data_IF_289762161491
#
_entry.id   IF_289762161491
#
_cell.length_a   1.000
_cell.length_b   1.000
_cell.length_c   1.000
_cell.angle_alpha   90.00
_cell.angle_beta   90.00
_cell.angle_gamma   90.00
#
_symmetry.space_group_name_H-M   'P 1'
#
loop_
_entity.id
_entity.type
_entity.pdbx_description
1 polymer ?
#
# COMPACT_ATOMS: atom_id res chain seq x y z
N UNK A 1 -13.38 13.65 -14.03
CA UNK A 1 -12.19 13.29 -13.77
C UNK A 1 -10.92 14.10 -13.44
N UNK A 2 -11.54 15.68 -13.79
CA UNK A 2 -9.79 16.51 -14.08
C UNK A 2 -9.28 16.69 -12.68
N UNK A 3 -10.18 17.39 -11.50
CA UNK A 3 -9.76 17.57 -10.28
C UNK A 3 -8.58 17.23 -9.90
N UNK A 4 -8.42 15.75 -9.51
CA UNK A 4 -7.78 14.79 -8.53
C UNK A 4 -6.33 15.00 -9.54
N UNK A 5 -6.32 14.06 -10.72
CA UNK A 5 -5.57 14.25 -11.85
C UNK A 5 -4.70 15.27 -11.91
N UNK A 6 -5.04 15.98 -11.89
CA UNK A 6 -4.12 17.49 -11.58
C UNK A 6 -3.29 17.72 -10.82
N UNK A 7 -4.01 17.20 -9.64
CA UNK A 7 -3.26 17.58 -8.27
C UNK A 7 -1.95 16.76 -8.28
N UNK A 8 -2.33 15.17 -8.49
CA UNK A 8 -1.11 14.20 -8.77
C UNK A 8 -0.31 14.84 -9.85
N UNK A 9 -0.26 15.54 -11.27
CA UNK A 9 0.72 16.09 -11.66
C UNK A 9 1.52 16.79 -11.36
N UNK A 10 1.01 17.75 -10.57
CA UNK A 10 1.49 19.13 -9.58
C UNK A 10 2.64 18.39 -8.87
N UNK A 11 1.93 17.44 -8.24
CA UNK A 11 3.45 16.70 -7.47
C UNK A 11 4.33 15.35 -8.01
N UNK A 12 4.44 15.57 -9.31
CA UNK A 12 5.51 15.10 -10.41
C UNK A 12 4.85 13.57 -11.06
N UNK A 13 3.41 13.22 -10.68
CA UNK A 13 3.51 11.88 -10.63
C UNK A 13 2.78 12.00 -12.56
N UNK A 14 2.97 10.80 -13.20
CA UNK A 14 2.51 10.37 -14.08
C UNK A 14 1.15 9.62 -13.92
N UNK A 15 -0.07 10.05 -14.66
CA UNK A 15 -1.03 9.25 -14.83
C UNK A 15 -1.04 8.10 -15.55
N UNK A 16 -1.42 7.01 -15.41
CA UNK A 16 -1.15 5.78 -16.17
C UNK A 16 -2.97 5.14 -15.93
N UNK A 17 -3.50 5.58 -15.11
CA UNK A 17 -4.92 5.66 -15.61
C UNK A 17 -5.83 5.84 -14.17
N UNK A 18 -7.28 5.72 -14.16
CA UNK A 18 -7.84 6.00 -13.37
C UNK A 18 -7.65 5.46 -11.94
N UNK A 19 -7.11 6.44 -10.82
CA UNK A 19 -6.59 5.64 -9.75
C UNK A 19 -4.96 5.27 -9.44
N UNK A 20 -4.62 5.25 -10.73
CA UNK A 20 -2.70 4.77 -11.14
C UNK A 20 -2.14 6.17 -11.05
N UNK A 21 -1.17 5.79 -10.30
CA UNK A 21 -0.15 7.14 -10.50
C UNK A 21 1.73 6.48 -10.37
N UNK A 22 1.88 7.10 -11.44
CA UNK A 22 3.41 6.25 -11.33
C UNK A 22 4.47 7.75 -11.06
N UNK A 23 5.45 7.93 -10.03
CA UNK A 23 6.71 8.74 -10.43
C UNK A 23 7.92 7.62 -10.57
N UNK A 24 8.65 7.93 -11.82
CA UNK A 24 9.90 7.14 -12.25
C UNK A 24 11.04 7.48 -10.74
N UNK A 25 11.61 6.73 -11.30
CA UNK A 25 13.39 6.21 -10.46
C UNK A 25 13.73 7.74 -11.39
N UNK A 26 14.37 8.39 -10.23
CA UNK A 26 15.77 9.75 -10.65
C UNK A 26 16.32 9.39 -11.05
N UNK A 27 16.27 9.46 -12.80
CA UNK A 27 17.29 9.27 -13.46
C UNK A 27 18.17 10.26 -13.62
N UNK A 28 19.25 10.63 -12.51
CA UNK A 28 20.40 11.99 -12.94
C UNK A 28 20.21 11.57 -14.98
N UNK A 29 20.16 12.32 -15.33
CA UNK A 29 20.36 12.63 -16.92
C UNK A 29 22.01 12.62 -16.90
N UNK A 30 22.61 11.60 -17.65
CA UNK A 30 23.86 12.07 -18.08
C UNK A 30 23.89 13.25 -18.59
N UNK A 31 24.05 14.24 -18.08
CA UNK A 31 24.45 15.74 -18.66
C UNK A 31 25.86 14.96 -19.60
N UNK A 32 26.19 14.79 -20.76
CA UNK A 32 26.59 15.39 -22.08
C UNK A 32 28.10 15.80 -21.34
N UNK A 33 28.97 15.03 -21.32
CA UNK A 33 30.10 15.77 -21.33
C UNK A 33 30.47 16.68 -22.04
N UNK A 34 30.66 18.25 -21.81
CA UNK A 34 31.59 18.99 -22.41
C UNK A 34 32.64 19.42 -21.76
N UNK A 35 34.42 18.99 -22.39
CA UNK A 35 35.01 18.69 -22.25
C UNK A 35 35.53 20.14 -22.25
N UNK A 36 36.11 21.08 -21.49
CA UNK A 36 36.92 21.97 -21.04
C UNK A 36 37.90 21.90 -19.90
N UNK A 37 39.17 21.86 -19.50
CA UNK A 37 40.23 21.95 -18.39
C UNK A 37 40.39 22.97 -18.20
N UNK A 38 40.62 23.63 -16.68
CA UNK A 38 41.25 24.27 -15.83
C UNK A 38 41.09 23.92 -14.96
N UNK A 39 42.67 23.87 -14.27
CA UNK A 39 42.96 23.62 -13.15
C UNK A 39 42.26 24.33 -11.32
N UNK A 40 42.69 23.96 -10.51
CA UNK A 40 42.63 24.76 -8.80
C UNK A 40 41.44 24.29 -8.19
N UNK A 41 41.26 23.63 -6.98
CA UNK A 41 41.24 23.49 -5.69
C UNK A 41 40.03 24.03 -4.81
N UNK A 42 38.62 23.57 -5.09
CA UNK A 42 37.81 23.46 -3.82
C UNK A 42 37.59 22.02 -3.59
N UNK A 43 37.31 21.45 -2.35
CA UNK A 43 36.80 20.65 -1.57
C UNK A 43 35.72 19.85 -1.99
N UNK A 44 35.83 18.45 -2.79
CA UNK A 44 35.02 17.90 -3.79
C UNK A 44 34.25 16.95 -2.12
N UNK A 45 33.00 18.12 -2.42
CA UNK A 45 31.86 17.10 -1.38
C UNK A 45 31.45 15.58 -2.64
N UNK A 46 32.46 14.61 -2.46
CA UNK A 46 31.63 14.19 -3.12
C UNK A 46 30.11 13.19 -2.73
N UNK A 47 28.87 13.12 -3.61
CA UNK A 47 27.52 12.97 -3.07
C UNK A 47 28.25 12.03 -2.76
N UNK A 48 27.28 10.86 -1.95
CA UNK A 48 27.27 9.23 -2.20
C UNK A 48 26.69 8.37 -3.08
N UNK A 49 27.68 8.37 -4.09
CA UNK A 49 27.29 7.64 -5.22
C UNK A 49 27.40 5.67 -5.13
N UNK A 50 26.59 5.59 -4.38
CA UNK A 50 26.22 4.23 -4.42
C UNK A 50 24.82 4.09 -4.57
N UNK A 51 24.41 3.92 -5.85
CA UNK A 51 22.89 2.77 -6.31
C UNK A 51 23.08 1.63 -5.63
N UNK A 52 22.07 1.85 -4.37
CA UNK A 52 21.88 0.56 -3.54
C UNK A 52 21.31 -0.34 -4.60
N UNK A 53 22.53 -1.55 -5.25
CA UNK A 53 21.65 -2.56 -5.97
C UNK A 53 20.94 -3.90 -4.95
N UNK A 54 21.30 -3.31 -3.91
CA UNK A 54 20.04 -4.35 -2.83
C UNK A 54 18.39 -3.54 -2.77
N UNK A 55 18.36 -1.86 -3.44
CA UNK A 55 16.99 -1.45 -3.61
C UNK A 55 15.77 -2.60 -3.97
N UNK A 56 14.64 -1.92 -3.47
CA UNK A 56 13.45 -2.22 -4.43
C UNK A 56 13.61 -1.66 -6.06
N UNK A 57 12.89 -2.73 -7.24
CA UNK A 57 13.36 -1.86 -8.46
C UNK A 57 11.83 -1.02 -8.44
N UNK A 58 10.64 -1.65 -7.39
CA UNK A 58 9.09 -0.58 -7.47
C UNK A 58 8.69 -0.69 -6.21
N UNK A 59 8.54 0.47 -5.62
CA UNK A 59 7.43 0.79 -4.34
C UNK A 59 6.21 0.25 -5.09
N UNK A 60 5.28 -0.32 -4.51
CA UNK A 60 3.65 -0.57 -4.68
C UNK A 60 2.89 0.16 -3.58
N UNK A 61 2.57 1.24 -3.70
CA UNK A 61 1.58 1.67 -2.35
C UNK A 61 0.27 2.02 -3.08
N UNK A 62 -0.36 0.91 -2.50
CA UNK A 62 -1.46 1.32 -2.10
C UNK A 62 -2.28 1.93 -0.90
N UNK A 63 -2.96 3.23 -1.40
CA UNK A 63 -3.39 4.26 -0.53
C UNK A 63 -4.77 4.05 0.52
N UNK A 64 -4.93 4.22 1.65
CA UNK A 64 -6.22 4.39 2.55
C UNK A 64 -6.96 4.95 1.35
N UNK A 65 -8.45 4.71 1.92
CA UNK A 65 -9.57 4.81 1.33
C UNK A 65 -9.91 6.70 0.98
N UNK A 66 -9.95 6.81 0.42
CA UNK A 66 -10.11 8.46 0.10
C UNK A 66 -8.55 9.52 0.59
N UNK A 67 -7.52 9.00 0.32
CA UNK A 67 -6.18 9.52 0.91
C UNK A 67 -5.81 11.03 0.00
N UNK A 68 -5.58 11.89 0.44
CA UNK A 68 -5.37 13.21 -0.28
C UNK A 68 -4.06 12.87 -0.55
N UNK A 69 -3.50 13.65 -1.82
CA UNK A 69 -2.46 13.15 -2.57
C UNK A 69 -1.31 13.89 -1.99
N UNK A 70 -1.23 15.09 -1.20
CA UNK A 70 -0.69 15.66 -0.61
C UNK A 70 0.29 15.16 0.72
N UNK A 71 -1.02 14.23 1.09
CA UNK A 71 -0.42 12.97 2.26
C UNK A 71 0.48 11.81 1.96
N UNK A 72 -0.36 11.32 0.57
CA UNK A 72 0.70 10.35 0.16
C UNK A 72 1.91 10.74 -0.47
N UNK A 73 2.37 11.92 -1.02
CA UNK A 73 3.09 12.87 -1.26
C UNK A 73 4.64 12.66 -0.02
N UNK A 74 4.07 13.16 1.18
CA UNK A 74 5.22 12.56 1.88
C UNK A 74 5.81 11.26 1.45
N UNK A 75 5.11 10.40 1.91
CA UNK A 75 5.73 8.85 1.88
C UNK A 75 6.38 8.52 0.61
N UNK A 76 5.95 8.98 -0.59
CA UNK A 76 6.47 8.67 -1.78
C UNK A 76 7.59 9.67 -1.66
N UNK A 77 8.44 10.87 -1.15
CA UNK A 77 9.33 11.63 -1.08
C UNK A 77 10.46 10.88 -0.19
N UNK A 78 9.84 10.24 0.76
CA UNK A 78 10.96 9.49 1.39
C UNK A 78 11.48 8.11 0.92
N UNK A 79 10.61 7.48 0.31
CA UNK A 79 10.49 6.51 -0.47
C UNK A 79 12.15 7.16 -1.55
N UNK A 80 11.40 7.80 -2.16
CA UNK A 80 12.43 8.27 -3.04
C UNK A 80 13.97 8.75 -2.09
N UNK A 81 14.07 9.25 -1.46
CA UNK A 81 15.22 9.60 -0.26
C UNK A 81 15.82 8.20 -0.04
N UNK A 82 15.27 7.22 0.56
CA UNK A 82 15.89 5.81 0.75
C UNK A 82 16.28 4.93 -0.22
N UNK A 83 15.32 4.95 -1.59
CA UNK A 83 15.44 3.97 -2.69
C UNK A 83 15.48 4.84 -3.56
N UNK A 84 16.60 5.83 -4.05
CA UNK A 84 16.71 6.71 -5.40
C UNK A 84 16.45 5.94 -6.93
N UNK A 85 16.61 4.83 -6.45
CA UNK A 85 16.94 3.51 -8.19
C UNK A 85 15.24 3.39 -8.29
N UNK A 86 14.33 2.81 -7.28
CA UNK A 86 13.29 2.56 -7.54
C UNK A 86 12.29 3.12 -7.59
N UNK A 87 11.41 2.94 -8.80
CA UNK A 87 9.75 3.78 -9.25
C UNK A 87 8.82 3.72 -8.48
N UNK A 88 7.98 4.56 -8.29
CA UNK A 88 7.42 4.53 -7.55
C UNK A 88 5.58 4.39 -7.81
N UNK A 89 4.75 3.36 -7.96
CA UNK A 89 3.49 3.41 -8.43
C UNK A 89 2.74 3.69 -6.75
N UNK A 90 1.88 4.33 -7.30
CA UNK A 90 0.71 4.80 -6.28
C UNK A 90 -0.68 3.89 -6.87
N UNK A 91 -1.16 3.66 -6.47
CA UNK A 91 -2.75 2.84 -6.43
C UNK A 91 -3.67 3.68 -5.12
N UNK A 92 -4.93 4.44 -5.51
CA UNK A 92 -5.46 5.37 -4.75
C UNK A 92 -6.66 4.52 -4.81
N UNK A 93 -7.40 4.65 -3.26
CA UNK A 93 -8.83 3.89 -2.94
C UNK A 93 -9.65 4.89 -3.40
N UNK A 94 -10.39 4.47 -4.07
CA UNK A 94 -11.52 6.23 -3.69
C UNK A 94 -12.98 5.49 -3.37
N UNK A 95 -13.87 5.65 -2.59
CA UNK A 95 -15.01 5.63 -2.13
C UNK A 95 -16.12 5.01 -2.96
N UNK A 96 -15.85 5.76 -4.47
CA UNK A 96 -16.97 5.23 -5.71
C UNK A 96 -16.38 3.92 -5.78
N UNK A 97 -14.60 3.76 -6.01
CA UNK A 97 -14.40 2.31 -6.45
C UNK A 97 -15.42 1.10 -5.47
N UNK A 98 -15.94 1.62 -4.22
CA UNK A 98 -15.64 0.31 -3.51
C UNK A 98 -17.60 0.29 -3.37
N UNK A 99 -18.20 1.30 -3.83
CA UNK A 99 -19.60 1.29 -3.46
C UNK A 99 -20.44 0.91 -5.23
N UNK A 100 -19.98 1.54 -6.04
CA UNK A 100 -20.80 1.61 -7.37
C UNK A 100 -19.97 0.72 -8.65
N UNK A 101 -19.01 -0.25 -7.90
CA UNK A 101 -18.22 -0.68 -9.23
C UNK A 101 -18.24 -2.84 -9.22
N UNK A 102 -18.76 -3.54 -9.66
CA UNK A 102 -18.66 -4.45 -9.70
C UNK A 102 -17.29 -5.13 -9.96
N UNK A 103 -17.07 -6.28 -9.35
CA UNK A 103 -15.59 -7.31 -9.54
C UNK A 103 -14.69 -6.83 -10.62
N UNK A 104 -15.67 -7.52 -11.49
CA UNK A 104 -14.54 -7.09 -13.02
C UNK A 104 -14.86 -5.95 -13.58
N UNK A 105 -15.49 -4.97 -13.37
CA UNK A 105 -14.94 -3.38 -13.72
C UNK A 105 -14.10 -2.76 -12.78
N UNK A 106 -13.68 -3.31 -11.76
CA UNK A 106 -12.63 -3.05 -10.46
C UNK A 106 -11.10 -3.59 -10.93
N UNK A 107 -11.41 -5.04 -11.49
CA UNK A 107 -10.08 -5.44 -12.27
C UNK A 107 -10.06 -4.96 -13.60
N UNK A 108 -11.19 -4.47 -14.59
CA UNK A 108 -10.78 -4.13 -15.73
C UNK A 108 -9.90 -2.33 -15.69
N UNK A 109 -10.24 -2.06 -14.28
CA UNK A 109 -9.82 -0.37 -14.54
C UNK A 109 -8.43 -0.61 -13.56
N UNK A 110 -8.13 -1.82 -13.42
CA UNK A 110 -6.35 -1.98 -12.92
C UNK A 110 -5.87 -2.38 -13.92
N UNK A 111 -6.32 -2.55 -15.65
CA UNK A 111 -5.47 -2.59 -16.61
C UNK A 111 -4.02 -2.23 -17.21
N UNK A 112 -4.22 -0.72 -16.64
CA UNK A 112 -3.10 -0.09 -17.21
C UNK A 112 -2.00 -0.44 -15.79
N UNK A 113 -2.38 -0.52 -14.72
CA UNK A 113 -1.30 -1.13 -13.55
C UNK A 113 -0.76 -2.05 -13.99
N UNK A 114 -1.26 -3.42 -13.88
CA UNK A 114 -1.06 -4.89 -15.04
C UNK A 114 -0.42 -4.88 -15.89
N UNK A 115 -0.16 -3.67 -17.03
CA UNK A 115 0.23 -4.24 -18.32
C UNK A 115 1.90 -2.80 -17.84
N UNK A 116 1.78 -2.09 -16.74
CA UNK A 116 3.16 -1.29 -16.43
C UNK A 116 3.84 -2.55 -16.02
N UNK A 117 3.41 -3.17 -14.55
CA UNK A 117 3.72 -4.53 -13.94
C UNK A 117 4.67 -5.48 -14.81
N UNK A 118 3.74 -5.78 -15.74
CA UNK A 118 4.23 -6.81 -16.83
C UNK A 118 5.83 -6.70 -17.68
N UNK A 119 5.35 -4.92 -17.92
CA UNK A 119 7.02 -4.64 -18.74
C UNK A 119 8.34 -3.97 -17.72
N UNK A 120 7.87 -3.96 -16.17
CA UNK A 120 8.70 -3.26 -15.58
C UNK A 120 9.16 -4.05 -14.58
N UNK A 121 8.70 -5.51 -14.43
CA UNK A 121 9.03 -6.47 -13.63
C UNK A 121 9.03 -8.00 -14.49
N UNK A 122 10.38 -7.85 -14.16
CA UNK A 122 11.06 -9.45 -15.08
C UNK A 122 10.60 -10.59 -13.40
N UNK A 123 9.44 -11.49 -14.20
CA UNK A 123 8.96 -12.73 -13.36
C UNK A 123 10.55 -13.51 -13.74
N UNK A 124 10.97 -13.15 -14.54
CA UNK A 124 12.22 -14.42 -14.41
C UNK A 124 13.76 -13.98 -14.03
N UNK A 125 13.72 -12.51 -13.11
CA UNK A 125 14.57 -12.53 -12.26
C UNK A 125 14.62 -13.71 -10.88
N UNK A 126 15.37 -14.38 -10.96
CA UNK A 126 15.05 -14.63 -9.68
C UNK A 126 15.13 -14.59 -8.10
N UNK A 127 15.10 -13.02 -8.42
CA UNK A 127 14.77 -12.28 -6.96
C UNK A 127 13.59 -11.29 -6.76
N UNK A 128 13.17 -11.25 -5.85
CA UNK A 128 11.44 -10.47 -5.50
C UNK A 128 12.16 -9.08 -6.07
N UNK A 129 11.44 -8.08 -6.94
CA UNK A 129 11.77 -6.42 -7.48
C UNK A 129 10.30 -5.73 -6.29
N UNK A 130 9.34 -6.30 -6.03
CA UNK A 130 8.27 -5.15 -5.28
C UNK A 130 8.43 -5.00 -3.68
N UNK A 131 8.80 -3.82 -2.96
CA UNK A 131 8.13 -3.66 -1.60
C UNK A 131 6.60 -3.00 -2.01
N UNK A 132 5.87 -3.97 -1.42
CA UNK A 132 4.17 -3.31 -1.23
C UNK A 132 4.50 -2.77 0.19
N UNK A 133 3.67 -1.80 -0.17
CA UNK A 133 2.96 -1.22 1.31
C UNK A 133 1.82 -0.97 1.01
N UNK A 134 0.49 -1.40 2.03
CA UNK A 134 -1.04 -1.14 1.78
C UNK A 134 -0.92 -0.64 2.89
N UNK A 135 -1.84 0.03 3.14
CA UNK A 135 -2.64 1.45 3.89
C UNK A 135 -4.06 0.66 3.69
N UNK A 136 -4.26 1.09 5.23
CA UNK A 136 -6.00 0.34 4.96
C UNK A 136 -6.49 -0.78 4.51
N UNK A 137 -7.82 -0.72 4.79
CA UNK A 137 -8.31 -2.03 4.58
C UNK A 137 -8.87 -1.80 2.78
N UNK A 138 -9.00 -0.14 3.01
CA UNK A 138 -9.13 0.22 1.01
C UNK A 138 -7.56 -0.45 0.29
N UNK A 139 -6.60 0.03 0.98
CA UNK A 139 -4.94 -0.35 0.40
C UNK A 139 -5.31 -1.91 0.30
N UNK A 140 -5.05 -2.43 0.92
CA UNK A 140 -5.01 -4.09 1.26
C UNK A 140 -5.74 -4.65 -0.04
N UNK A 141 -7.51 -4.46 0.10
CA UNK A 141 -8.38 -4.76 -1.20
C UNK A 141 -7.38 -4.34 -2.17
N UNK A 142 -7.16 -3.24 -2.54
CA UNK A 142 -6.49 -2.74 -4.04
C UNK A 142 -5.20 -3.62 -4.45
N UNK A 143 -4.42 -4.00 -3.19
CA UNK A 143 -3.22 -4.61 -3.31
C UNK A 143 -3.85 -6.30 -3.73
N UNK A 144 -4.25 -6.80 -3.26
CA UNK A 144 -5.37 -8.44 -3.85
C UNK A 144 -5.85 -7.73 -4.71
N UNK A 145 -6.41 -6.92 -5.58
CA UNK A 145 -7.27 -6.31 -6.69
C UNK A 145 -5.91 -6.97 -7.46
N UNK A 146 -4.86 -5.98 -7.73
CA UNK A 146 -3.93 -5.93 -8.61
C UNK A 146 -2.97 -7.61 -8.39
N UNK A 147 -3.07 -8.18 -7.55
CA UNK A 147 -2.34 -9.67 -7.84
C UNK A 147 -3.15 -10.45 -8.30
N UNK A 148 -4.57 -10.53 -7.81
CA UNK A 148 -5.13 -11.35 -8.62
C UNK A 148 -5.19 -11.28 -10.57
N UNK A 149 -5.34 -9.97 -10.65
CA UNK A 149 -5.55 -8.97 -12.14
C UNK A 149 -4.34 -9.46 -12.86
N UNK A 150 -3.07 -9.03 -12.12
CA UNK A 150 -1.63 -9.69 -12.87
C UNK A 150 -1.50 -11.19 -12.75
N UNK A 151 -2.15 -11.95 -11.73
CA UNK A 151 -1.72 -13.91 -11.86
C UNK A 151 -2.75 -14.16 -13.13
N UNK A 152 -3.89 -13.19 -13.27
CA UNK A 152 -4.86 -13.47 -14.46
C UNK A 152 -4.76 -13.29 -15.79
N UNK A 153 -3.78 -11.94 -15.74
CA UNK A 153 -3.14 -11.86 -17.02
C UNK A 153 -1.67 -12.41 -17.54
N UNK A 154 -1.19 -13.09 -16.60
CA UNK A 154 0.08 -13.70 -16.63
C UNK A 154 0.74 -15.02 -16.72
N UNK A 155 -0.52 -15.61 -15.74
CA UNK A 155 0.01 -16.77 -14.92
C UNK A 155 0.58 -16.97 -13.56
N UNK A 156 1.37 -15.73 -13.64
CA UNK A 156 2.79 -15.41 -12.70
C UNK A 156 1.94 -14.83 -11.67
N UNK A 157 2.54 -15.45 -10.25
CA UNK A 157 2.34 -14.12 -8.99
C UNK A 157 2.93 -13.24 -9.22
N UNK A 158 2.77 -11.67 -8.22
CA UNK A 158 3.57 -10.95 -8.56
C UNK A 158 5.05 -11.03 -7.57
N UNK A 159 5.63 -10.82 -7.66
CA UNK A 159 7.36 -11.06 -7.56
C UNK A 159 7.71 -10.10 -5.92
N UNK A 160 6.69 -10.16 -5.34
CA UNK A 160 6.85 -9.49 -4.07
C UNK A 160 8.02 -9.83 -3.03
N UNK A 161 8.91 -8.99 -2.42
CA UNK A 161 9.79 -9.06 -1.80
C UNK A 161 9.70 -8.92 -0.26
N UNK A 162 8.39 -8.29 0.03
CA UNK A 162 8.13 -7.23 1.39
C UNK A 162 7.10 -6.94 1.53
N UNK A 163 6.35 -7.19 2.41
CA UNK A 163 4.57 -6.25 2.73
C UNK A 163 5.21 -5.51 3.97
N UNK A 164 4.35 -4.84 3.59
CA UNK A 164 4.44 -3.27 4.96
C UNK A 164 2.34 -3.05 4.97
N UNK A 165 2.33 -3.75 6.12
CA UNK A 165 0.77 -3.67 6.09
C UNK A 165 0.11 -2.25 7.28
N UNK A 166 0.27 -1.19 6.36
CA UNK A 166 -0.12 0.00 7.72
C UNK A 166 -1.66 0.05 8.09
N UNK A 167 -1.93 0.00 9.22
CA UNK A 167 -3.10 -0.19 9.37
C UNK A 167 -4.54 -1.32 9.12
N UNK A 168 -3.33 -2.47 8.94
CA UNK A 168 -4.22 -3.25 7.88
C UNK A 168 -3.29 -4.70 8.44
N UNK A 169 -4.56 -5.80 7.89
CA UNK A 169 -5.90 -5.65 8.05
C UNK A 169 -6.63 -6.13 9.14
N UNK A 170 -7.85 -5.69 8.86
CA UNK A 170 -8.79 -5.84 10.35
C UNK A 170 -9.70 -7.07 10.08
N UNK A 171 -11.08 -6.91 10.66
CA UNK A 171 -12.21 -7.52 11.08
C UNK A 171 -12.96 -6.85 10.92
N UNK A 172 -14.28 -7.40 10.41
CA UNK A 172 -15.58 -7.06 10.16
C UNK A 172 -16.86 -6.53 11.20
N UNK A 173 -16.10 -5.22 11.78
CA UNK A 173 -16.21 -4.73 13.18
C UNK A 173 -17.72 -3.99 12.61
N UNK A 174 -18.43 -3.76 13.24
CA UNK A 174 -19.82 -3.19 13.05
C UNK A 174 -19.24 -1.12 13.40
N UNK A 175 -19.01 -1.04 14.98
CA UNK A 175 -18.55 0.09 15.15
C UNK A 175 -17.71 0.94 14.44
N UNK A 176 -16.69 0.07 14.07
CA UNK A 176 -15.71 0.75 12.63
C UNK A 176 -15.99 1.11 11.81
N UNK A 177 -17.20 0.43 11.04
CA UNK A 177 -17.48 0.74 10.00
C UNK A 177 -18.56 1.83 10.22
N UNK A 178 -19.07 2.11 11.21
CA UNK A 178 -19.67 3.56 11.54
C UNK A 178 -18.96 4.24 12.18
N UNK A 179 -18.02 4.37 12.69
CA UNK A 179 -16.90 4.87 12.75
C UNK A 179 -16.02 5.50 11.53
N UNK A 180 -15.98 4.95 10.17
CA UNK A 180 -15.34 5.44 9.08
C UNK A 180 -16.60 5.66 8.21
N UNK A 181 -17.87 5.50 7.95
CA UNK A 181 -18.73 6.03 7.51
C UNK A 181 -19.10 7.66 8.09
N UNK A 182 -19.08 7.97 9.61
CA UNK A 182 -18.68 9.46 10.43
C UNK A 182 -17.93 9.99 9.98
N UNK A 183 -16.68 9.39 9.44
CA UNK A 183 -15.33 10.31 9.16
C UNK A 183 -15.72 10.60 7.08
N UNK A 184 -16.73 9.62 6.63
CA UNK A 184 -17.16 10.16 5.46
C UNK A 184 -17.80 11.22 5.28
N UNK A 185 -18.57 11.19 6.35
CA UNK A 185 -19.80 12.63 6.22
C UNK A 185 -19.01 14.25 6.02
N UNK A 186 -19.63 14.99 5.55
CA UNK A 186 -19.19 16.31 5.46
C UNK A 186 -19.13 16.71 7.40
N UNK A 187 -18.22 17.82 7.36
CA UNK A 187 -18.40 18.24 8.60
C UNK A 187 -19.26 18.98 9.51
N UNK A 188 -20.51 19.28 8.15
CA UNK A 188 -21.37 20.57 8.86
C UNK A 188 -22.32 19.12 9.76
N UNK A 189 -22.98 20.15 10.71
CA UNK A 189 -23.55 19.35 11.81
C UNK A 189 -24.63 19.20 11.87
N UNK A 190 -25.68 19.33 11.31
CA UNK A 190 -27.00 19.30 10.09
C UNK A 190 -26.76 17.61 9.16
N UNK A 191 -25.76 17.66 8.31
CA UNK A 191 -25.89 16.95 7.73
C UNK A 191 -25.40 15.74 8.48
N UNK A 192 -24.55 15.91 9.35
CA UNK A 192 -23.87 14.20 10.50
C UNK A 192 -25.08 13.77 11.23
N UNK A 193 -26.06 14.81 11.78
CA UNK A 193 -27.66 14.68 12.85
C UNK A 193 -28.09 13.64 11.88
N UNK A 194 -28.71 14.17 10.28
CA UNK A 194 -29.85 13.20 10.01
C UNK A 194 -28.76 12.76 9.06
N UNK A 195 -27.41 12.41 8.14
CA UNK A 195 -26.96 11.20 8.05
C UNK A 195 -26.66 9.80 8.81
N UNK A 196 -26.13 10.58 9.48
CA UNK A 196 -25.06 9.20 10.90
C UNK A 196 -26.59 8.19 10.70
N UNK A 197 -27.13 8.72 11.63
CA UNK A 197 -28.89 7.90 11.86
C UNK A 197 -29.29 6.72 10.69
N UNK A 198 -28.82 7.71 9.26
CA UNK A 198 -29.42 6.93 8.43
C UNK A 198 -28.84 6.21 7.55
N UNK A 199 -27.27 6.52 7.95
CA UNK A 199 -25.89 5.03 7.42
C UNK A 199 -25.59 4.25 8.36
N UNK A 200 -25.91 4.51 9.69
CA UNK A 200 -26.05 3.14 10.78
C UNK A 200 -27.20 2.27 10.36
N UNK A 201 -28.49 2.78 10.23
CA UNK A 201 -29.24 1.66 9.89
C UNK A 201 -28.71 0.99 8.27
N UNK A 202 -28.55 1.75 7.44
CA UNK A 202 -28.30 1.41 5.81
C UNK A 202 -26.70 0.24 6.91
N UNK A 203 -26.05 0.26 7.51
CA UNK A 203 -24.55 -0.45 7.59
C UNK A 203 -25.04 -1.74 8.59
N UNK A 204 -26.24 -1.49 9.20
CA UNK A 204 -26.54 -2.56 10.21
C UNK A 204 -27.29 -3.40 9.03
N UNK A 205 -28.46 -2.59 8.13
CA UNK A 205 -29.02 -3.93 7.22
C UNK A 205 -27.77 -4.80 6.20
N UNK A 206 -26.83 -4.03 6.09
CA UNK A 206 -25.71 -4.37 5.05
C UNK A 206 -25.02 -5.80 5.75
N UNK A 207 -24.73 -5.08 7.56
CA UNK A 207 -24.01 -5.84 8.26
C UNK A 207 -24.97 -7.76 8.82
N UNK A 208 -26.54 -6.98 8.94
CA UNK A 208 -27.20 -8.21 8.79
C UNK A 208 -27.14 -9.17 7.96
N UNK A 209 -27.07 -8.21 6.68
CA UNK A 209 -27.43 -9.56 5.56
C UNK A 209 -26.07 -10.46 5.57
N UNK A 210 -25.11 -10.15 5.48
CA UNK A 210 -24.07 -10.88 5.36
C UNK A 210 -23.38 -12.06 6.63
N UNK A 211 -24.40 -11.64 8.10
CA UNK A 211 -24.45 -12.10 9.03
C UNK A 211 -25.23 -13.51 8.96
N UNK A 212 -26.42 -13.48 8.25
CA UNK A 212 -27.47 -13.63 8.28
C UNK A 212 -27.46 -15.19 7.21
N UNK A 213 -27.81 -13.98 5.96
CA UNK A 213 -27.97 -14.17 4.43
C UNK A 213 -26.60 -14.73 3.68
N UNK A 214 -26.15 -14.07 3.59
CA UNK A 214 -24.49 -14.16 2.50
C UNK A 214 -23.56 -14.95 3.22
N UNK A 215 -23.57 -15.12 4.57
CA UNK A 215 -22.54 -15.83 5.14
C UNK A 215 -21.05 -14.38 5.88
N UNK A 216 -20.56 -15.10 6.86
CA UNK A 216 -19.94 -13.67 7.52
C UNK A 216 -18.29 -14.00 6.53
N UNK A 217 -17.82 -14.75 5.69
CA UNK A 217 -16.97 -15.01 5.15
C UNK A 217 -16.98 -14.23 3.63
N UNK A 218 -18.00 -13.96 3.47
CA UNK A 218 -18.52 -13.11 2.09
C UNK A 218 -18.19 -11.76 1.81
N UNK A 219 -17.85 -11.10 2.99
CA UNK A 219 -17.66 -9.49 2.73
C UNK A 219 -16.18 -9.60 2.66
N UNK A 220 -16.37 -8.57 2.24
CA UNK A 220 -15.37 -7.54 1.50
C UNK A 220 -13.83 -7.63 2.21
N UNK A 221 -14.16 -7.20 3.77
CA UNK A 221 -12.97 -7.50 4.63
C UNK A 221 -12.36 -8.99 4.99
N UNK A 222 -13.30 -9.67 4.79
CA UNK A 222 -12.67 -11.27 5.47
C UNK A 222 -12.18 -11.43 4.07
N UNK A 223 -12.72 -11.59 2.70
CA UNK A 223 -11.96 -12.07 1.08
C UNK A 223 -10.49 -11.43 1.17
N UNK A 224 -10.68 -10.07 1.84
CA UNK A 224 -9.22 -9.37 1.93
C UNK A 224 -8.30 -10.04 2.62
N UNK A 225 -9.10 -10.03 4.08
CA UNK A 225 -7.89 -10.81 5.01
C UNK A 225 -7.56 -12.08 4.30
N UNK A 226 -8.07 -13.14 4.25
CA UNK A 226 -7.60 -14.07 3.76
C UNK A 226 -6.89 -14.07 2.79
N UNK A 227 -7.04 -13.37 1.84
CA UNK A 227 -6.30 -13.38 0.50
C UNK A 227 -4.80 -12.85 0.63
N UNK A 228 -4.57 -11.67 1.82
CA UNK A 228 -3.38 -11.87 1.97
C UNK A 228 -2.60 -12.87 2.60
N UNK A 229 -3.22 -13.95 2.86
CA UNK A 229 -2.17 -15.28 3.74
C UNK A 229 -2.54 -16.49 2.42
N UNK A 230 -3.20 -15.72 1.18
CA UNK A 230 -2.84 -17.01 0.05
C UNK A 230 -2.04 -17.22 -0.73
N UNK A 231 -1.41 -18.48 -0.68
CA UNK A 231 -0.17 -18.85 -1.12
C UNK A 231 -0.49 -19.29 -3.15
N UNK A 232 -1.54 -19.26 -3.27
CA UNK A 232 -2.58 -19.25 -4.55
C UNK A 232 -1.93 -17.78 -5.35
N UNK A 233 -2.16 -16.90 -4.45
CA UNK A 233 -1.99 -15.66 -4.98
C UNK A 233 -0.47 -14.65 -4.88
N UNK A 234 -0.15 -15.17 -4.36
CA UNK A 234 1.51 -14.58 -3.55
C UNK A 234 2.67 -15.63 -3.13
N UNK A 235 3.75 -15.04 -3.60
CA UNK A 235 5.05 -16.41 -2.95
C UNK A 235 5.29 -15.79 -1.78
N UNK A 236 4.31 -16.33 -0.90
CA UNK A 236 4.25 -16.00 0.95
C UNK A 236 5.63 -16.26 1.30
N UNK A 237 6.38 -17.87 1.01
CA UNK A 237 7.02 -18.18 1.87
C UNK A 237 8.51 -17.75 2.05
N UNK A 238 8.62 -17.17 2.97
CA UNK A 238 10.23 -16.43 2.80
C UNK A 238 9.86 -15.05 2.60
N UNK A 239 8.88 -14.71 2.52
CA UNK A 239 8.69 -12.87 2.02
C UNK A 239 8.69 -12.16 3.55
N UNK A 240 9.36 -11.52 3.80
CA UNK A 240 9.33 -10.62 5.28
C UNK A 240 7.95 -9.43 5.08
N UNK A 241 7.31 -9.71 5.98
CA UNK A 241 5.95 -9.30 6.66
C UNK A 241 6.27 -7.91 7.58
N UNK A 242 6.05 -6.99 8.18
CA UNK A 242 5.61 -6.10 9.34
C UNK A 242 4.31 -4.79 8.60
N UNK A 243 3.62 -5.27 10.43
CA UNK A 243 2.84 -4.80 10.36
C UNK A 243 2.91 -3.53 11.51
N UNK A 244 2.16 -2.46 10.70
CA UNK A 244 2.09 -1.11 11.28
C UNK A 244 0.54 -0.49 12.00
N UNK A 245 0.74 -0.52 13.20
CA UNK A 245 -0.68 -0.04 13.53
C UNK A 245 -0.64 0.62 14.91
N UNK A 246 -1.23 0.99 15.62
CA UNK A 246 -1.86 1.89 17.04
C UNK A 246 -3.01 0.95 17.76
N UNK A 247 -2.51 1.65 19.45
CA UNK A 247 -3.64 1.21 19.89
C UNK A 247 -4.40 2.69 19.82
N UNK A 248 -4.19 3.77 19.14
CA UNK A 248 -4.97 4.87 18.72
C UNK A 248 -6.13 4.77 17.74
N UNK A 249 -5.77 3.64 16.78
CA UNK A 249 -7.06 3.75 15.79
C UNK A 249 -7.92 3.29 16.21
N UNK A 250 -9.03 3.69 15.48
CA UNK A 250 -10.43 3.38 15.94
C UNK A 250 -11.10 3.21 14.64
N UNK A 251 -10.31 3.47 13.69
CA UNK A 251 -10.83 2.61 12.18
C UNK A 251 -10.32 0.58 12.17
N UNK A 252 -9.45 0.49 12.68
CA UNK A 252 -8.87 -0.73 12.70
C UNK A 252 -8.20 -1.23 13.69
N UNK A 253 -8.81 -2.09 14.33
CA UNK A 253 -8.58 -2.98 16.09
C UNK A 253 -7.36 -3.19 15.91
N UNK A 254 -6.07 -2.60 16.35
CA UNK A 254 -4.77 -3.20 16.38
C UNK A 254 -5.04 -4.70 17.21
N UNK A 255 -5.70 -5.45 17.57
CA UNK A 255 -5.88 -6.65 18.08
C UNK A 255 -5.90 -7.46 16.71
N UNK A 256 -7.34 -7.03 15.94
CA UNK A 256 -7.03 -7.90 14.59
C UNK A 256 -6.06 -7.96 13.32
N UNK A 257 -5.15 -6.28 14.05
CA UNK A 257 -3.49 -6.86 12.73
C UNK A 257 -2.87 -8.06 13.84
N UNK A 258 -3.24 -7.66 15.08
CA UNK A 258 -2.13 -9.10 15.75
C UNK A 258 -2.42 -10.27 15.43
N UNK A 259 -3.64 -10.28 15.68
CA UNK A 259 -4.21 -11.68 15.31
C UNK A 259 -3.90 -12.25 13.78
N UNK A 260 -3.89 -11.65 12.50
CA UNK A 260 -3.35 -11.66 11.30
C UNK A 260 -2.23 -12.24 11.03
N UNK A 261 -1.31 -11.68 12.19
CA UNK A 261 0.37 -11.79 12.26
C UNK A 261 0.16 -13.11 12.46
N UNK A 262 -0.52 -13.57 13.71
CA UNK A 262 -0.55 -15.07 14.24
C UNK A 262 -0.99 -16.18 13.47
N UNK A 263 -2.30 -15.67 12.44
CA UNK A 263 -2.84 -16.47 11.87
C UNK A 263 -1.24 -16.77 10.80
N UNK A 264 -1.25 -15.68 10.15
CA UNK A 264 0.79 -15.76 9.39
C UNK A 264 1.43 -16.69 9.75
N UNK A 265 1.81 -16.18 10.96
CA UNK A 265 2.62 -17.54 11.30
C UNK A 265 2.47 -19.21 11.84
N UNK A 266 1.12 -18.86 11.93
CA UNK A 266 0.65 -20.35 12.56
C UNK A 266 0.41 -21.39 10.82
N UNK A 267 0.23 -20.75 10.18
CA UNK A 267 -0.51 -21.33 8.30
C UNK A 267 0.84 -20.93 7.39
N UNK A 268 1.88 -20.39 7.75
CA UNK A 268 2.48 -20.07 6.62
C UNK A 268 4.15 -20.08 7.26
N UNK A 269 4.25 -20.12 8.37
CA UNK A 269 5.46 -20.27 9.07
C UNK A 269 6.12 -18.81 8.94
N UNK A 270 6.02 -17.75 9.04
CA UNK A 270 6.08 -16.34 8.62
C UNK A 270 6.21 -15.30 9.55
N UNK A 271 7.56 -15.29 10.55
CA UNK A 271 7.54 -14.17 11.94
C UNK A 271 7.51 -13.04 11.15
N UNK A 272 6.18 -12.23 11.77
CA UNK A 272 6.28 -11.18 10.74
C UNK A 272 6.71 -10.10 12.10
N UNK A 273 7.16 -8.64 11.50
CA UNK A 273 7.59 -7.79 12.59
C UNK A 273 6.07 -7.03 13.09
N UNK A 274 6.46 -6.52 14.47
CA UNK A 274 4.90 -5.38 14.48
C UNK A 274 5.29 -4.48 15.21
N UNK A 275 5.13 -3.38 14.80
CA UNK A 275 5.50 -1.87 14.81
C UNK A 275 3.97 -1.44 15.47
N UNK A 276 4.24 -1.35 17.21
CA UNK A 276 2.47 -0.82 17.36
C UNK A 276 3.28 0.39 18.07
N UNK A 277 2.29 1.10 17.93
CA UNK A 277 2.29 2.81 18.19
C UNK A 277 1.10 2.87 19.90
N UNK A 278 1.14 4.16 20.31
CA UNK A 278 0.45 3.99 21.18
C UNK A 278 -1.07 5.40 21.25
N UNK A 279 -0.11 6.28 19.94
CA UNK A 279 -1.06 7.52 20.07
C UNK A 279 -1.45 7.89 18.83
N UNK A 280 -0.89 7.35 17.85
CA UNK A 280 -1.37 8.08 16.33
C UNK A 280 -2.28 7.25 15.94
N UNK A 281 -3.21 8.09 15.26
CA UNK A 281 -4.65 7.90 14.73
C UNK A 281 -4.29 6.96 13.28
N UNK A 282 -5.09 6.46 12.55
CA UNK A 282 -4.70 5.62 11.26
C UNK A 282 -4.40 6.15 10.40
N UNK A 283 -3.37 5.52 9.57
CA UNK A 283 -2.63 5.82 8.87
C UNK A 283 -1.56 6.69 9.04
N UNK A 284 -1.41 7.36 10.41
CA UNK A 284 -0.66 8.43 10.80
C UNK A 284 0.54 8.38 11.32
N UNK A 285 1.13 6.78 11.10
CA UNK A 285 1.58 6.25 12.58
C UNK A 285 3.59 6.91 12.19
N UNK A 286 3.81 7.31 11.34
CA UNK A 286 5.39 8.16 11.15
C UNK A 286 4.74 9.46 11.99
N UNK A 287 3.93 9.73 11.72
CA UNK A 287 3.59 11.24 12.60
C UNK A 287 4.39 10.94 14.19
N UNK A 288 4.59 9.57 14.91
CA UNK A 288 4.38 9.64 16.42
C UNK A 288 5.85 9.09 16.09
N UNK A 289 6.15 8.59 15.39
CA UNK A 289 7.63 8.26 15.15
C UNK A 289 8.73 8.07 13.96
N UNK A 290 8.94 9.27 13.32
CA UNK A 290 9.37 8.86 11.98
C UNK A 290 10.57 8.17 11.57
N UNK A 291 11.56 7.83 12.65
CA UNK A 291 12.76 7.21 12.48
C UNK A 291 12.77 5.44 12.80
N UNK A 292 11.45 5.14 13.89
CA UNK A 292 10.84 3.73 14.36
C UNK A 292 10.32 3.53 13.04
N UNK A 293 9.33 4.12 12.38
CA UNK A 293 8.23 3.65 11.11
C UNK A 293 10.02 3.46 9.60
N UNK A 294 10.19 4.18 9.77
CA UNK A 294 11.08 4.31 8.62
C UNK A 294 11.77 2.94 8.73
N UNK A 295 12.68 3.12 9.96
CA UNK A 295 13.98 1.81 10.02
C UNK A 295 13.04 0.79 10.13
N UNK A 296 11.64 0.15 10.13
CA UNK A 296 11.29 -0.92 9.93
C UNK A 296 10.92 -1.46 9.35
N UNK A 297 10.45 -0.43 8.14
CA UNK A 297 9.88 -0.59 6.34
C UNK A 297 10.93 -0.82 5.56
N UNK A 298 12.94 -0.35 5.90
CA UNK A 298 13.58 -0.45 5.52
C UNK A 298 14.12 -2.01 6.01
N UNK A 299 14.17 -2.09 7.22
CA UNK A 299 14.20 -3.90 7.93
C UNK A 299 13.30 -4.81 6.87
N UNK A 300 12.28 -4.93 6.75
CA UNK A 300 11.05 -4.98 5.67
C UNK A 300 11.89 -5.72 4.95
N UNK A 301 12.57 -4.72 4.11
CA UNK A 301 12.99 -5.05 2.58
C UNK A 301 14.15 -5.73 2.82
N UNK A 302 15.00 -5.15 3.61
CA UNK A 302 16.48 -5.95 3.53
C UNK A 302 16.46 -7.38 4.33
N UNK A 303 15.46 -8.21 5.41
CA UNK A 303 15.30 -9.11 5.52
C UNK A 303 15.19 -9.94 4.94
N UNK A 304 14.99 -10.07 3.23
CA UNK A 304 14.54 -10.67 2.32
C UNK A 304 15.83 -11.20 1.89
N UNK A 305 16.94 -10.61 2.42
CA UNK A 305 18.55 -11.04 1.53
C UNK A 305 19.11 -12.06 3.14
N UNK A 306 18.97 -11.85 3.97
CA UNK A 306 19.04 -12.97 4.98
C UNK A 306 19.07 -14.01 4.77
N UNK A 307 20.22 -14.58 4.95
CA UNK A 307 20.57 -16.29 4.98
C UNK A 307 20.50 -16.50 3.39
N UNK A 308 20.37 -15.37 2.27
CA UNK A 308 20.77 -15.85 1.13
C UNK A 308 22.48 -16.10 0.51
N UNK A 309 23.31 -16.61 0.66
CA UNK A 309 24.74 -16.56 0.29
C UNK A 309 24.45 -16.09 -1.29
N UNK A 310 25.35 -14.94 -1.39
CA UNK A 310 25.54 -14.27 -2.47
C UNK A 310 26.69 -15.05 -3.19
#
# INVERSE_FOLDING_TARGET
MGKSSHRWTQLGFKVLGPSIYIKEATSRSSSSVSSTSSELSSFSYSPPSRVNPWGPALILLTSWTGADPRHVAKYTKRYNEIYPSATVMVVTTVINDLVFRSTQEKVAVLGPAVEFLRRHVSTHLMRPTILLHAFSEGGSNKAVCIARAYLAATGCRLPVGGFVFDSTPGKPHFSSNVAAFKRSLPANKAVRAMGLPVGVVVLGMVYGTFRVVKGPENNVITQTRNALNDEVLWDVAGVPRTYVFSEADDLIAWEDIVDHAHESAELLKIESSLVRYKKSGHCNHVRENEEEYWAAVVRTWEEQYVGKAF
#
